data_IF_330481603482
#
_entry.id   IF_330481603482
#
_cell.length_a   1.000
_cell.length_b   1.000
_cell.length_c   1.000
_cell.angle_alpha   90.00
_cell.angle_beta   90.00
_cell.angle_gamma   90.00
#
_symmetry.space_group_name_H-M   'P 1'
#
loop_
_entity.id
_entity.type
_entity.pdbx_description
1 polymer ?
#
# COMPACT_ATOMS: atom_id res chain seq x y z
N UNK A 1 -11.72 27.68 9.06
CA UNK A 1 -11.04 26.97 8.85
C UNK A 1 -11.11 25.78 9.62
N UNK A 2 -11.38 24.54 9.25
CA UNK A 2 -12.57 23.14 9.77
C UNK A 2 -10.87 22.44 9.95
N UNK A 3 -10.51 21.58 11.47
CA UNK A 3 -10.16 21.43 11.29
C UNK A 3 -9.72 19.80 11.56
N UNK A 4 -9.31 19.60 10.72
CA UNK A 4 -8.73 17.70 10.78
C UNK A 4 -7.68 17.11 11.59
N UNK A 5 -7.92 15.81 11.98
CA UNK A 5 -6.47 15.51 12.38
C UNK A 5 -6.80 13.86 11.73
N UNK A 6 -5.77 13.69 11.63
CA UNK A 6 -5.19 12.01 10.82
C UNK A 6 -4.70 10.99 12.08
N UNK A 7 -5.49 10.16 12.45
CA UNK A 7 -4.31 8.95 12.95
C UNK A 7 -4.19 7.79 12.40
N UNK A 8 -2.83 8.04 12.19
CA UNK A 8 -2.36 6.60 11.56
C UNK A 8 -0.63 6.49 11.60
N UNK A 9 -0.08 5.71 10.58
CA UNK A 9 1.18 6.08 10.38
C UNK A 9 1.21 6.99 9.87
N UNK A 10 2.77 7.41 10.35
CA UNK A 10 3.58 8.80 9.44
C UNK A 10 4.62 9.04 10.13
N UNK A 11 5.64 10.19 9.19
CA UNK A 11 7.09 10.31 9.97
C UNK A 11 7.35 10.34 11.33
N UNK A 12 7.98 9.18 11.93
CA UNK A 12 9.48 8.82 11.71
C UNK A 12 8.97 7.44 11.27
N UNK A 13 7.42 6.92 10.99
CA UNK A 13 7.33 5.64 10.53
C UNK A 13 7.79 5.61 8.98
N UNK A 14 7.89 4.15 8.57
CA UNK A 14 7.96 3.99 6.56
C UNK A 14 6.98 3.12 6.23
N UNK A 15 6.63 3.53 5.20
CA UNK A 15 5.84 2.43 4.51
C UNK A 15 4.97 3.26 3.77
N UNK A 16 3.87 2.39 2.99
CA UNK A 16 2.95 2.63 2.05
C UNK A 16 1.89 3.08 3.02
N UNK A 17 1.52 2.93 4.04
CA UNK A 17 0.47 3.78 4.87
C UNK A 17 0.72 4.47 5.68
N UNK A 18 1.82 5.08 5.76
CA UNK A 18 2.88 6.54 6.58
C UNK A 18 2.81 7.21 4.85
N UNK A 19 3.04 7.08 4.04
CA UNK A 19 3.54 8.24 2.92
C UNK A 19 1.77 8.24 2.25
N UNK A 20 0.88 7.16 2.72
CA UNK A 20 -0.40 7.25 2.57
C UNK A 20 -1.17 8.88 3.02
N UNK A 21 -1.23 8.47 4.21
CA UNK A 21 -1.29 9.41 5.21
C UNK A 21 -1.33 10.82 5.28
N UNK A 22 0.40 11.15 5.10
CA UNK A 22 0.94 12.34 4.60
C UNK A 22 0.78 12.36 3.31
N UNK A 23 0.48 12.08 2.49
CA UNK A 23 -0.36 12.66 1.23
C UNK A 23 -1.56 12.77 1.39
N UNK A 24 -2.71 12.12 2.35
CA UNK A 24 -3.81 12.37 2.64
C UNK A 24 -4.06 13.68 3.40
N UNK A 25 -3.08 14.35 4.01
CA UNK A 25 -2.96 15.30 5.37
C UNK A 25 -2.74 16.60 3.84
N UNK A 26 -1.81 16.28 3.16
CA UNK A 26 -1.22 17.39 1.89
C UNK A 26 -2.23 17.86 1.40
N UNK A 27 -3.49 16.68 0.77
CA UNK A 27 -4.56 17.20 -0.16
C UNK A 27 -5.61 17.74 0.77
N UNK A 28 -5.83 17.44 2.12
CA UNK A 28 -7.25 18.13 3.05
C UNK A 28 -6.26 19.68 2.89
N UNK A 29 -4.82 19.96 3.18
CA UNK A 29 -4.20 21.25 3.39
C UNK A 29 -4.92 22.02 2.26
N UNK A 30 -4.56 21.46 0.96
CA UNK A 30 -4.82 21.87 -0.44
C UNK A 30 -6.13 22.43 -0.58
N UNK A 31 -6.86 21.89 -0.14
CA UNK A 31 -8.64 21.81 0.20
C UNK A 31 -8.85 23.08 1.21
N UNK A 32 -7.46 23.61 1.72
CA UNK A 32 -8.05 24.67 2.83
C UNK A 32 -8.30 23.86 4.23
N UNK A 33 -7.94 22.96 4.41
CA UNK A 33 -8.53 22.31 5.61
C UNK A 33 -7.40 22.37 7.02
N UNK A 34 -7.17 23.14 8.61
CA UNK A 34 -5.99 23.29 9.32
C UNK A 34 -5.82 21.51 9.51
N UNK A 35 -4.86 20.87 9.23
CA UNK A 35 -4.79 19.27 9.09
C UNK A 35 -3.44 19.05 9.82
N UNK A 36 -3.68 18.40 10.62
CA UNK A 36 -2.37 17.73 11.75
C UNK A 36 -2.40 16.17 11.85
N UNK A 37 -1.36 15.52 11.75
CA UNK A 37 -1.06 13.98 11.88
C UNK A 37 -0.88 13.78 13.17
N UNK A 38 -1.93 12.72 13.74
CA UNK A 38 -1.02 11.82 15.11
C UNK A 38 -0.22 10.56 14.90
N UNK A 39 0.67 10.22 15.21
CA UNK A 39 1.48 9.31 14.34
C UNK A 39 1.78 8.34 15.84
N UNK A 40 2.13 7.21 15.62
CA UNK A 40 2.84 6.34 16.71
C UNK A 40 4.30 6.85 17.05
N UNK A 41 4.65 6.66 18.46
CA UNK A 41 5.96 6.79 19.32
C UNK A 41 6.27 5.58 19.16
N UNK A 42 5.47 4.39 19.46
CA UNK A 42 5.49 3.06 19.24
C UNK A 42 4.36 2.68 18.47
N UNK A 43 4.68 2.07 17.43
CA UNK A 43 3.53 1.15 16.55
C UNK A 43 3.59 -0.34 16.47
N UNK A 44 4.59 -0.72 17.09
CA UNK A 44 4.87 -2.37 17.13
C UNK A 44 5.96 -2.42 18.54
N UNK A 45 5.87 -3.30 19.05
CA UNK A 45 7.07 -4.07 19.86
C UNK A 45 7.75 -4.49 18.75
N UNK A 46 9.48 -4.77 19.19
CA UNK A 46 10.58 -4.75 18.25
C UNK A 46 10.07 -6.29 17.88
N UNK A 47 9.39 -7.40 18.76
CA UNK A 47 9.34 -8.54 18.58
C UNK A 47 8.53 -8.63 17.57
N UNK A 48 7.84 -7.90 17.50
CA UNK A 48 6.46 -8.20 16.42
C UNK A 48 6.34 -7.54 14.90
N UNK A 49 7.66 -6.96 14.86
CA UNK A 49 7.68 -6.43 13.55
C UNK A 49 8.79 -7.03 12.42
N UNK A 50 8.51 -7.62 11.84
CA UNK A 50 9.06 -8.37 10.87
C UNK A 50 10.05 -8.15 9.90
N UNK A 51 10.26 -6.66 9.82
CA UNK A 51 11.33 -6.02 8.78
C UNK A 51 12.38 -5.30 10.17
N UNK A 52 13.79 -5.35 8.90
CA UNK A 52 14.72 -4.26 9.94
C UNK A 52 14.46 -3.41 11.00
N UNK A 53 13.49 -2.42 10.64
CA UNK A 53 13.21 -1.29 11.30
C UNK A 53 11.99 -0.91 10.60
N UNK A 54 11.33 0.17 11.61
CA UNK A 54 9.82 0.56 11.15
C UNK A 54 10.26 1.89 10.84
N UNK A 55 11.43 2.69 11.18
CA UNK A 55 11.67 4.14 10.61
C UNK A 55 12.15 4.33 9.61
N UNK A 56 11.96 5.67 9.02
CA UNK A 56 12.50 6.39 7.95
C UNK A 56 13.96 6.82 7.99
N UNK A 57 14.36 6.67 7.14
CA UNK A 57 15.84 7.28 7.20
C UNK A 57 15.78 8.67 6.73
N UNK A 58 14.61 9.17 5.85
CA UNK A 58 14.25 10.33 5.40
C UNK A 58 14.50 11.75 6.52
N UNK A 59 14.36 12.73 5.36
CA UNK A 59 14.40 13.78 6.57
C UNK A 59 12.36 14.33 7.01
N UNK A 60 12.18 14.47 8.12
CA UNK A 60 10.90 15.13 8.65
C UNK A 60 10.47 16.08 7.74
N UNK A 61 9.01 16.10 7.09
CA UNK A 61 8.45 16.80 6.18
C UNK A 61 8.00 18.03 6.61
N UNK A 62 8.96 18.98 6.17
CA UNK A 62 8.85 20.29 7.07
C UNK A 62 7.35 21.26 6.63
N UNK A 63 5.89 20.36 5.63
CA UNK A 63 5.20 21.24 5.61
C UNK A 63 3.93 20.37 6.48
N UNK A 64 4.17 19.27 7.02
CA UNK A 64 2.93 18.66 7.43
C UNK A 64 3.18 18.64 9.07
N UNK A 65 2.47 19.34 10.10
CA UNK A 65 2.72 18.79 11.61
C UNK A 65 2.06 17.40 11.82
N UNK A 66 3.27 16.67 12.70
CA UNK A 66 3.06 15.78 12.84
C UNK A 66 3.32 15.55 14.21
N UNK A 67 2.49 14.54 14.99
CA UNK A 67 2.91 14.45 16.48
C UNK A 67 3.46 13.11 16.43
N UNK A 68 4.34 12.59 17.27
CA UNK A 68 4.25 11.40 17.34
C UNK A 68 4.21 11.53 18.59
N UNK A 69 3.06 10.54 19.26
CA UNK A 69 2.26 10.43 20.62
C UNK A 69 2.01 9.40 20.75
N UNK A 70 1.63 8.58 19.93
CA UNK A 70 0.64 7.05 20.16
C UNK A 70 1.53 6.10 20.55
N UNK A 71 1.27 5.35 21.78
CA UNK A 71 2.19 4.10 22.10
C UNK A 71 0.85 3.14 22.31
N UNK A 72 1.15 2.21 21.09
CA UNK A 72 0.30 1.37 21.07
C UNK A 72 -0.74 0.16 22.11
N UNK A 73 0.78 0.12 22.79
CA UNK A 73 0.62 -0.77 24.13
C UNK A 73 0.79 -0.39 25.19
N UNK A 74 0.09 1.10 25.30
CA UNK A 74 0.23 2.04 26.76
C UNK A 74 -0.99 2.34 26.80
N UNK A 75 -1.82 1.81 27.64
CA UNK A 75 -3.42 2.09 27.83
C UNK A 75 -3.43 3.38 28.57
N UNK A 76 -2.44 4.21 29.88
CA UNK A 76 -2.38 5.49 29.86
C UNK A 76 -2.19 6.18 29.13
N UNK A 77 -0.84 6.32 28.01
CA UNK A 77 -1.10 6.78 27.14
C UNK A 77 -2.10 7.23 26.27
N UNK A 78 -2.66 6.03 26.02
CA UNK A 78 -4.14 5.86 25.43
C UNK A 78 -5.11 7.30 25.97
N UNK A 79 -5.23 7.10 26.61
CA UNK A 79 -6.08 7.69 27.92
C UNK A 79 -5.52 9.26 27.83
N UNK A 80 -4.65 9.48 27.98
CA UNK A 80 -3.53 11.11 27.44
C UNK A 80 -4.26 11.71 26.33
N UNK A 81 -3.58 10.95 25.26
CA UNK A 81 -4.11 10.86 24.04
C UNK A 81 -5.48 11.48 23.54
N UNK A 82 -6.51 10.69 24.33
CA UNK A 82 -8.18 10.41 24.15
C UNK A 82 -8.17 12.40 24.12
N UNK A 83 -7.45 12.49 25.61
CA UNK A 83 -8.35 13.93 26.58
C UNK A 83 -7.98 14.53 25.77
N UNK A 84 -6.41 14.49 24.81
CA UNK A 84 -5.89 15.71 24.08
C UNK A 84 -6.37 16.35 23.14
N UNK A 85 -7.30 14.83 22.22
CA UNK A 85 -7.49 15.59 21.26
C UNK A 85 -9.20 15.79 21.65
N UNK A 86 -9.94 15.36 22.55
CA UNK A 86 -10.73 15.72 23.06
C UNK A 86 -10.84 16.93 23.35
N UNK A 87 -9.67 17.88 24.32
CA UNK A 87 -9.69 19.06 24.45
C UNK A 87 -9.47 20.14 22.79
N UNK A 88 -9.02 19.31 22.21
CA UNK A 88 -8.53 20.20 20.57
C UNK A 88 -9.77 20.24 19.65
N UNK A 89 -10.85 19.31 19.83
CA UNK A 89 -12.25 19.40 19.54
C UNK A 89 -11.98 19.77 18.00
N UNK A 90 -11.32 18.67 17.63
CA UNK A 90 -11.86 19.06 15.69
C UNK A 90 -12.58 18.10 15.46
N UNK A 91 -12.90 19.05 14.26
CA UNK A 91 -14.21 19.08 13.48
C UNK A 91 -13.94 17.45 13.03
N UNK A 92 -13.29 16.92 12.46
CA UNK A 92 -13.16 15.91 11.57
C UNK A 92 -11.84 15.16 12.43
N UNK A 93 -11.79 13.88 12.85
CA UNK A 93 -10.90 12.56 12.59
C UNK A 93 -11.09 11.41 11.58
N UNK A 94 -9.85 11.61 11.34
CA UNK A 94 -9.68 10.42 9.80
C UNK A 94 -8.47 9.14 10.50
N UNK A 95 -9.25 7.97 10.73
CA UNK A 95 -8.27 7.38 11.33
C UNK A 95 -8.13 6.26 10.56
N UNK A 96 -6.93 5.69 10.60
CA UNK A 96 -6.42 4.58 9.53
C UNK A 96 -6.96 3.17 10.48
N UNK A 97 -7.32 2.41 9.87
CA UNK A 97 -7.24 0.85 10.18
C UNK A 97 -6.57 -0.09 9.72
N UNK A 98 -5.99 -1.08 9.74
CA UNK A 98 -5.47 -2.21 9.04
C UNK A 98 -4.77 -3.51 9.56
N UNK A 99 -5.32 -3.33 10.95
CA UNK A 99 -5.06 -4.80 11.91
C UNK A 99 -5.79 -4.61 13.31
N UNK A 100 -6.55 -5.80 13.45
CA UNK A 100 -7.56 -5.66 14.95
C UNK A 100 -6.11 -5.07 16.24
N UNK A 101 -5.31 -5.74 15.87
CA UNK A 101 -4.01 -5.43 17.54
C UNK A 101 -4.10 -3.95 17.68
N UNK A 102 -4.26 -3.21 16.60
CA UNK A 102 -4.12 -1.44 16.83
C UNK A 102 -5.83 -1.13 17.83
N UNK A 103 -6.48 -1.90 17.41
CA UNK A 103 -8.26 -1.72 17.99
C UNK A 103 -8.37 -1.13 19.25
N UNK A 104 -7.69 -1.91 20.23
CA UNK A 104 -8.11 -1.66 21.26
C UNK A 104 -7.16 -0.16 22.29
N UNK A 105 -5.80 0.13 21.42
CA UNK A 105 -5.34 1.33 21.30
C UNK A 105 -6.60 2.47 20.62
N UNK A 106 -6.89 2.22 19.10
CA UNK A 106 -7.35 3.22 18.78
C UNK A 106 -8.84 3.17 19.00
N UNK A 107 -9.20 2.61 19.35
CA UNK A 107 -10.95 2.61 19.80
C UNK A 107 -11.01 3.32 21.25
N UNK A 108 -10.02 3.09 22.34
CA UNK A 108 -9.90 3.76 23.22
C UNK A 108 -9.68 5.49 23.43
N UNK A 109 -8.90 5.57 22.42
CA UNK A 109 -8.51 6.98 21.83
C UNK A 109 -9.76 7.69 21.12
N UNK A 110 -10.27 7.10 20.43
CA UNK A 110 -11.15 7.67 19.41
C UNK A 110 -12.73 7.85 20.47
N UNK A 111 -12.93 6.54 21.61
CA UNK A 111 -14.05 6.80 22.25
C UNK A 111 -13.96 8.13 23.22
N UNK A 112 -12.85 8.05 23.53
CA UNK A 112 -12.63 9.37 24.86
C UNK A 112 -12.68 10.89 23.89
N UNK A 113 -11.78 10.68 22.95
CA UNK A 113 -12.50 12.26 21.85
C UNK A 113 -13.61 12.71 21.87
N UNK A 114 -14.40 11.61 21.08
CA UNK A 114 -15.38 11.93 21.26
C UNK A 114 -16.89 12.37 22.14
N UNK A 115 -16.22 12.24 23.64
CA UNK A 115 -17.12 12.70 24.75
C UNK A 115 -16.91 14.56 24.60
N UNK A 116 -16.24 15.06 23.50
CA UNK A 116 -17.10 16.83 23.50
C UNK A 116 -18.24 16.91 22.53
N UNK A 117 -18.52 15.47 21.69
CA UNK A 117 -19.71 15.58 21.17
C UNK A 117 -19.96 16.47 19.95
N UNK A 118 -19.02 16.50 19.49
CA UNK A 118 -18.81 17.68 18.28
C UNK A 118 -17.76 16.48 17.37
N UNK A 119 -16.88 16.69 17.70
CA UNK A 119 -15.77 15.61 16.34
C UNK A 119 -16.78 14.21 15.70
N UNK A 120 -16.76 14.82 14.45
CA UNK A 120 -16.83 13.33 13.90
C UNK A 120 -15.63 12.25 13.69
N UNK A 121 -16.08 11.27 13.47
CA UNK A 121 -15.22 10.46 13.23
C UNK A 121 -15.12 9.13 11.89
N UNK A 122 -14.21 9.33 11.08
CA UNK A 122 -14.45 8.68 9.52
C UNK A 122 -13.09 7.73 10.08
N UNK A 123 -13.31 6.02 9.68
CA UNK A 123 -12.17 5.36 9.53
C UNK A 123 -12.27 4.66 7.66
N UNK A 124 -10.78 5.04 7.35
CA UNK A 124 -9.90 4.23 5.77
C UNK A 124 -9.87 3.20 6.96
N UNK A 125 -10.74 1.85 6.27
CA UNK A 125 -10.32 0.46 6.61
C UNK A 125 -9.46 -0.01 5.37
N UNK A 126 -7.83 -0.84 5.54
CA UNK A 126 -7.58 -1.24 4.58
C UNK A 126 -7.99 -2.89 4.63
N UNK A 127 -8.24 -3.48 5.87
CA UNK A 127 -8.69 -4.92 6.04
C UNK A 127 -9.62 -4.45 7.55
N UNK A 128 -10.26 -5.33 7.32
CA UNK A 128 -11.55 -5.69 8.77
C UNK A 128 -11.16 -6.88 9.46
N UNK A 129 -10.42 -8.21 8.76
CA UNK A 129 -10.49 -9.41 8.77
C UNK A 129 -8.94 -9.44 8.43
N UNK A 130 -8.41 -9.86 9.24
CA UNK A 130 -6.68 -10.19 8.76
C UNK A 130 -6.95 -11.38 8.12
N UNK A 131 -5.68 -11.59 7.38
CA UNK A 131 -5.42 -12.83 6.29
C UNK A 131 -4.85 -14.01 7.45
N UNK A 132 -4.19 -13.58 8.24
CA UNK A 132 -4.14 -14.11 9.19
C UNK A 132 -4.85 -14.00 10.58
N UNK A 133 -5.89 -15.06 10.81
CA UNK A 133 -6.83 -14.71 11.90
C UNK A 133 -6.29 -15.06 13.42
N UNK A 134 -6.46 -14.29 14.69
CA UNK A 134 -5.94 -14.18 15.79
C UNK A 134 -7.54 -14.60 16.47
N UNK A 135 -7.11 -15.66 17.72
CA UNK A 135 -7.87 -15.15 18.92
C UNK A 135 -8.01 -14.11 19.25
N UNK A 136 -9.22 -13.28 19.75
CA UNK A 136 -9.25 -11.90 19.62
C UNK A 136 -9.81 -10.53 18.60
N UNK A 137 -9.61 -11.14 17.46
CA UNK A 137 -9.71 -10.11 16.32
C UNK A 137 -10.95 -9.38 16.04
N UNK A 138 -12.13 -10.78 16.41
CA UNK A 138 -13.74 -10.19 16.26
C UNK A 138 -13.79 -9.21 16.90
N UNK A 139 -13.34 -9.55 18.84
CA UNK A 139 -14.47 -8.72 19.66
C UNK A 139 -13.05 -7.12 19.62
N UNK A 140 -11.82 -7.29 18.82
CA UNK A 140 -11.03 -5.73 19.34
C UNK A 140 -11.87 -5.45 17.94
N UNK A 141 -12.22 -5.53 16.76
CA UNK A 141 -12.15 -4.78 15.44
C UNK A 141 -14.22 -4.43 16.33
N UNK A 142 -14.90 -5.44 16.89
CA UNK A 142 -16.15 -4.72 16.99
C UNK A 142 -16.25 -3.71 18.33
N UNK A 143 -15.34 -3.57 19.24
CA UNK A 143 -14.94 -2.22 20.09
C UNK A 143 -14.34 -1.24 19.22
N UNK A 144 -13.30 -1.39 18.65
CA UNK A 144 -13.10 -0.79 17.14
C UNK A 144 -14.66 0.25 16.91
N UNK A 145 -14.65 -0.46 16.06
CA UNK A 145 -15.64 0.24 15.26
C UNK A 145 -17.25 0.87 15.54
N UNK A 146 -17.71 0.94 16.65
CA UNK A 146 -18.78 1.47 17.55
C UNK A 146 -18.50 2.61 17.89
N UNK A 147 -17.38 3.05 17.66
CA UNK A 147 -16.68 5.20 18.01
C UNK A 147 -16.82 5.33 16.30
N UNK A 148 -16.94 4.76 15.21
CA UNK A 148 -16.79 5.46 13.60
C UNK A 148 -18.16 5.50 13.44
N UNK A 149 -18.26 6.80 12.87
CA UNK A 149 -19.18 7.28 12.17
C UNK A 149 -19.40 7.11 10.87
N UNK A 150 -18.15 6.87 9.96
CA UNK A 150 -18.43 6.59 8.66
C UNK A 150 -17.08 6.06 8.60
N UNK A 151 -17.29 5.17 6.72
CA UNK A 151 -16.38 4.19 6.64
C UNK A 151 -16.39 4.52 5.18
N UNK A 152 -14.76 4.65 4.81
CA UNK A 152 -13.90 4.40 3.72
C UNK A 152 -13.44 3.20 3.23
N UNK A 153 -13.65 2.48 2.04
CA UNK A 153 -12.83 0.81 2.17
C UNK A 153 -12.44 1.36 0.41
N UNK A 154 -11.54 0.66 0.03
CA UNK A 154 -10.75 0.71 -0.84
C UNK A 154 -11.23 -0.32 -1.94
N UNK A 155 -11.90 -1.52 -1.27
CA UNK A 155 -12.08 -2.31 -2.28
C UNK A 155 -14.02 -3.24 -2.01
N UNK A 156 -14.75 -3.46 -2.50
CA UNK A 156 -15.79 -4.43 -2.17
C UNK A 156 -15.53 -5.27 -0.97
N UNK A 157 -14.48 -5.91 -1.56
CA UNK A 157 -14.51 -7.12 -0.67
C UNK A 157 -14.37 -6.82 0.84
N UNK A 158 -13.74 -5.50 1.21
CA UNK A 158 -13.46 -5.11 2.73
C UNK A 158 -14.68 -4.71 2.88
N UNK A 159 -15.22 -3.84 2.31
CA UNK A 159 -16.91 -3.21 2.40
C UNK A 159 -18.06 -4.28 2.45
N UNK A 160 -17.89 -5.89 2.23
CA UNK A 160 -18.61 -6.38 2.44
C UNK A 160 -18.59 -7.34 3.88
N UNK A 161 -17.32 -7.19 3.60
CA UNK A 161 -16.44 -8.01 4.99
C UNK A 161 -16.88 -6.64 6.53
N UNK A 162 -16.91 -5.33 5.92
CA UNK A 162 -17.00 -4.11 6.82
C UNK A 162 -18.66 -4.26 7.35
N UNK A 163 -19.41 -4.59 6.72
CA UNK A 163 -21.37 -5.03 7.31
C UNK A 163 -21.67 -6.12 7.65
N UNK A 164 -20.20 -7.14 8.39
CA UNK A 164 -20.86 -7.55 9.51
C UNK A 164 -20.31 -7.25 10.65
N UNK A 165 -20.09 -5.88 10.91
CA UNK A 165 -19.70 -5.08 11.89
C UNK A 165 -20.30 -4.34 12.46
N UNK A 166 -20.46 -3.33 11.39
CA UNK A 166 -21.35 -1.89 11.19
C UNK A 166 -22.28 -1.52 9.79
N UNK A 167 -23.62 -0.92 9.96
CA UNK A 167 -24.14 -0.71 8.63
C UNK A 167 -24.41 0.87 9.02
N UNK A 168 -23.01 1.70 9.26
CA UNK A 168 -22.85 3.00 9.25
C UNK A 168 -22.89 3.64 8.17
N UNK A 169 -22.81 4.31 7.41
CA UNK A 169 -22.43 5.29 5.87
C UNK A 169 -21.21 4.77 6.18
N UNK A 170 -20.87 4.07 4.59
CA UNK A 170 -20.13 3.92 3.92
C UNK A 170 -19.76 3.60 2.72
N UNK A 171 -18.37 4.50 1.66
CA UNK A 171 -18.15 4.13 0.85
C UNK A 171 -17.06 3.57 0.17
N UNK A 172 -17.00 2.95 -1.38
CA UNK A 172 -16.10 2.18 -1.23
C UNK A 172 -15.25 3.38 -2.23
N UNK A 173 -14.06 3.81 -2.20
CA UNK A 173 -13.09 4.48 -2.98
C UNK A 173 -12.23 3.75 -3.81
N UNK A 174 -11.72 3.97 -4.68
CA UNK A 174 -10.37 3.42 -5.41
C UNK A 174 -9.33 4.36 -4.68
N UNK A 175 -8.54 3.38 -4.78
CA UNK A 175 -7.19 3.71 -3.93
C UNK A 175 -6.40 5.07 -4.58
N UNK A 176 -6.32 6.03 -4.33
CA UNK A 176 -5.69 6.86 -5.15
C UNK A 176 -4.37 6.74 -5.33
N UNK A 177 -4.09 7.33 -6.30
CA UNK A 177 -2.12 7.27 -6.77
C UNK A 177 -1.24 8.03 -6.24
N UNK A 178 -0.26 7.04 -6.10
CA UNK A 178 1.02 7.75 -5.09
C UNK A 178 1.74 8.51 -6.29
N UNK A 179 1.15 9.77 -6.22
CA UNK A 179 2.05 10.70 -6.99
C UNK A 179 3.27 11.64 -6.58
N UNK A 180 2.98 11.33 -4.81
CA UNK A 180 4.35 11.76 -4.32
C UNK A 180 5.87 11.21 -3.95
N UNK A 181 5.28 9.69 -4.68
CA UNK A 181 6.97 9.21 -4.95
C UNK A 181 7.56 9.98 -6.34
N UNK A 182 7.52 10.81 -6.98
CA UNK A 182 7.60 11.97 -8.07
C UNK A 182 7.22 11.45 -8.92
N UNK A 183 7.94 12.27 -10.44
CA UNK A 183 7.00 12.37 -11.57
C UNK A 183 8.33 10.73 -12.23
N UNK A 184 7.79 10.54 -13.62
CA UNK A 184 8.18 9.57 -14.36
C UNK A 184 9.52 10.33 -14.82
N UNK A 185 10.69 9.05 -14.62
CA UNK A 185 11.26 9.82 -15.85
C UNK A 185 12.06 8.75 -17.03
N UNK A 186 12.59 9.95 -17.84
CA UNK A 186 13.01 8.65 -18.83
C UNK A 186 13.83 7.39 -18.34
N UNK A 187 13.68 6.53 -18.71
CA UNK A 187 13.86 5.07 -18.79
C UNK A 187 15.20 5.08 -18.41
N UNK A 188 16.23 5.48 -19.79
CA UNK A 188 17.87 5.23 -19.81
C UNK A 188 18.48 6.14 -18.32
N UNK A 189 17.76 7.01 -17.86
CA UNK A 189 18.08 7.80 -16.40
C UNK A 189 17.99 6.94 -15.18
N UNK A 190 16.65 6.57 -15.79
CA UNK A 190 16.30 5.74 -14.05
C UNK A 190 17.19 4.48 -14.17
N UNK A 191 17.49 3.25 -14.91
CA UNK A 191 18.73 2.51 -15.35
C UNK A 191 19.90 3.06 -15.17
N UNK A 192 20.88 3.87 -15.55
CA UNK A 192 21.85 4.52 -15.36
C UNK A 192 21.85 4.65 -13.82
N UNK A 193 20.60 5.36 -12.79
CA UNK A 193 21.19 5.49 -11.33
C UNK A 193 21.31 3.75 -10.79
N UNK A 194 20.54 2.93 -11.43
CA UNK A 194 19.94 1.87 -10.58
C UNK A 194 21.55 0.73 -11.05
N UNK A 195 22.08 1.27 -12.06
CA UNK A 195 23.26 0.60 -12.90
C UNK A 195 23.03 -0.70 -13.52
N UNK A 196 21.67 -0.30 -14.26
CA UNK A 196 21.33 -1.42 -15.09
C UNK A 196 21.61 -1.55 -16.27
N UNK A 197 21.33 -2.21 -17.14
CA UNK A 197 21.97 -2.24 -18.35
C UNK A 197 20.97 -1.81 -19.47
N UNK A 198 20.94 -0.73 -20.07
CA UNK A 198 20.18 0.08 -21.08
C UNK A 198 19.23 -0.35 -21.75
N UNK A 199 19.53 -1.67 -22.26
CA UNK A 199 18.81 -1.94 -23.44
C UNK A 199 17.93 -3.97 -23.01
N UNK A 200 18.67 -4.00 -22.07
CA UNK A 200 17.77 -5.24 -21.55
C UNK A 200 16.14 -4.97 -21.05
N UNK A 201 15.64 -6.32 -21.57
CA UNK A 201 14.15 -6.11 -21.23
C UNK A 201 13.87 -6.78 -19.37
N UNK A 202 13.41 -5.62 -18.59
CA UNK A 202 13.62 -5.90 -17.23
C UNK A 202 11.75 -5.77 -16.96
N UNK A 203 11.47 -6.79 -16.31
CA UNK A 203 10.12 -6.72 -15.29
C UNK A 203 10.78 -6.79 -14.07
N UNK A 204 9.79 -5.88 -13.00
CA UNK A 204 9.83 -5.50 -11.73
C UNK A 204 8.71 -6.04 -10.76
N UNK A 205 9.44 -6.61 -9.94
CA UNK A 205 8.12 -7.03 -8.76
C UNK A 205 9.36 -6.17 -7.01
N UNK A 206 8.04 -5.42 -6.95
CA UNK A 206 8.32 -4.39 -6.27
C UNK A 206 7.77 -4.44 -5.15
N UNK A 207 8.09 -3.97 -3.63
CA UNK A 207 7.51 -4.20 -2.25
C UNK A 207 8.03 -4.85 -1.32
N UNK A 208 7.76 -4.98 -0.13
CA UNK A 208 8.09 -6.27 0.66
C UNK A 208 7.58 -7.36 0.70
N UNK A 209 8.49 -8.17 0.60
CA UNK A 209 8.62 -9.58 -0.07
C UNK A 209 7.88 -10.70 1.45
N UNK A 210 6.99 -11.07 0.97
CA UNK A 210 6.04 -12.24 1.80
C UNK A 210 5.44 -13.23 0.98
N UNK A 211 5.46 -14.22 1.27
CA UNK A 211 4.91 -15.52 0.42
C UNK A 211 3.59 -15.43 -0.30
N UNK A 212 2.61 -14.59 0.28
CA UNK A 212 1.58 -14.52 -0.20
C UNK A 212 1.73 -13.64 -1.31
N UNK A 213 3.02 -13.01 -1.48
CA UNK A 213 2.91 -11.91 -2.98
C UNK A 213 3.84 -13.30 -4.24
N UNK A 214 3.77 -14.22 -4.45
CA UNK A 214 4.09 -15.22 -4.89
C UNK A 214 5.34 -15.23 -5.87
N UNK A 215 6.10 -14.99 -5.10
CA UNK A 215 7.80 -14.44 -5.65
C UNK A 215 8.08 -15.58 -6.41
N UNK A 216 8.25 -16.39 -5.65
CA UNK A 216 8.76 -17.94 -5.79
C UNK A 216 8.00 -17.75 -6.69
N UNK A 217 6.80 -18.37 -7.10
CA UNK A 217 6.19 -18.62 -8.78
C UNK A 217 6.89 -17.71 -9.34
N UNK A 218 7.07 -16.82 -9.34
CA UNK A 218 8.00 -15.63 -10.42
C UNK A 218 9.32 -16.42 -10.46
N UNK A 219 10.09 -16.70 -9.46
CA UNK A 219 11.25 -17.23 -9.98
C UNK A 219 11.16 -18.57 -10.90
N UNK A 220 10.25 -19.01 -10.64
CA UNK A 220 10.09 -20.32 -11.03
C UNK A 220 9.56 -20.51 -12.72
N UNK A 221 8.58 -19.60 -12.49
CA UNK A 221 8.11 -18.74 -14.27
C UNK A 221 9.58 -18.06 -15.01
N UNK A 222 10.44 -17.24 -14.18
CA UNK A 222 11.71 -17.34 -15.08
C UNK A 222 12.76 -17.91 -15.58
N UNK A 223 12.20 -19.29 -15.33
CA UNK A 223 13.32 -20.22 -15.24
C UNK A 223 12.70 -21.01 -16.64
N UNK A 224 11.67 -20.90 -17.08
CA UNK A 224 11.29 -21.01 -18.05
C UNK A 224 12.01 -20.96 -19.70
N UNK A 225 12.11 -21.90 -20.39
CA UNK A 225 12.83 -22.11 -21.26
C UNK A 225 12.56 -20.90 -22.26
N UNK A 226 11.61 -20.57 -22.65
CA UNK A 226 10.77 -19.21 -23.83
C UNK A 226 11.36 -18.04 -23.22
N UNK A 227 11.23 -18.04 -21.74
CA UNK A 227 11.36 -16.58 -21.40
C UNK A 227 12.70 -16.03 -20.98
N UNK A 228 13.57 -17.47 -20.76
CA UNK A 228 15.14 -17.41 -20.67
C UNK A 228 15.48 -17.36 -22.16
N UNK A 229 15.10 -17.92 -23.26
CA UNK A 229 15.41 -17.37 -24.31
C UNK A 229 15.14 -15.95 -25.34
N UNK A 230 13.97 -15.27 -24.59
CA UNK A 230 13.60 -14.22 -24.96
C UNK A 230 14.44 -13.10 -24.48
N UNK A 231 15.92 -13.60 -23.06
CA UNK A 231 16.75 -12.50 -22.28
C UNK A 231 15.72 -11.56 -21.57
N UNK A 232 14.98 -12.03 -21.09
CA UNK A 232 14.52 -11.32 -20.10
C UNK A 232 14.69 -11.39 -18.09
N UNK A 233 14.80 -10.28 -17.75
CA UNK A 233 15.43 -10.14 -16.54
C UNK A 233 14.26 -9.50 -15.70
N UNK A 234 14.62 -10.33 -14.31
CA UNK A 234 13.96 -9.51 -13.37
C UNK A 234 14.58 -9.02 -12.11
N UNK A 235 14.10 -7.62 -12.50
CA UNK A 235 14.45 -6.89 -10.79
C UNK A 235 13.36 -7.19 -9.78
N UNK A 236 13.92 -7.37 -8.60
CA UNK A 236 13.30 -7.72 -6.97
C UNK A 236 13.62 -6.51 -6.70
N UNK A 237 13.09 -5.72 -6.24
CA UNK A 237 12.84 -4.46 -5.25
C UNK A 237 12.37 -4.41 -3.88
N UNK A 238 12.72 -5.23 -2.82
CA UNK A 238 11.88 -4.11 -2.01
C UNK A 238 12.35 -5.82 -0.69
N UNK A 239 11.98 -5.03 0.57
CA UNK A 239 12.86 -5.80 1.80
C UNK A 239 12.08 -7.35 2.23
N UNK A 240 12.65 -8.46 2.48
CA UNK A 240 12.24 -9.70 2.92
C UNK A 240 11.28 -9.18 4.23
N UNK A 241 10.08 -9.37 4.58
CA UNK A 241 9.49 -9.71 5.77
C UNK A 241 9.69 -11.12 6.18
N UNK A 242 10.19 -11.65 5.57
CA UNK A 242 10.23 -13.52 6.02
C UNK A 242 11.88 -14.24 5.26
N UNK A 243 11.90 -15.40 5.86
CA UNK A 243 13.16 -15.67 5.51
C UNK A 243 13.63 -15.79 4.11
N UNK A 244 14.64 -15.08 3.69
CA UNK A 244 15.09 -14.97 2.18
C UNK A 244 15.78 -16.77 1.61
N UNK A 245 16.11 -17.25 2.40
CA UNK A 245 16.96 -18.72 1.65
C UNK A 245 16.26 -19.34 1.03
N UNK A 246 14.75 -20.03 0.72
CA UNK A 246 14.02 -20.45 0.04
C UNK A 246 14.06 -19.99 -1.46
N UNK A 247 13.61 -18.48 -1.31
CA UNK A 247 14.28 -17.75 -2.48
C UNK A 247 15.48 -18.13 -3.21
N UNK A 248 16.58 -17.58 -2.64
CA UNK A 248 17.68 -17.98 -2.92
C UNK A 248 17.95 -20.04 -3.35
N UNK A 249 17.18 -20.37 -2.94
CA UNK A 249 17.53 -21.37 -3.16
C UNK A 249 16.77 -21.84 -4.30
N UNK A 250 15.59 -21.43 -5.03
CA UNK A 250 14.66 -21.43 -6.68
C UNK A 250 16.00 -20.76 -7.41
N UNK A 251 16.98 -19.94 -6.81
CA UNK A 251 17.80 -19.06 -7.61
C UNK A 251 18.66 -19.95 -7.86
N UNK A 252 19.53 -20.82 -6.99
CA UNK A 252 20.25 -21.60 -7.06
C UNK A 252 20.43 -22.86 -7.87
N UNK A 253 18.96 -23.57 -7.50
CA UNK A 253 18.25 -24.33 -8.30
C UNK A 253 18.50 -24.34 -10.16
N UNK A 254 18.10 -23.31 -10.25
CA UNK A 254 17.27 -22.71 -12.00
C UNK A 254 18.50 -21.95 -12.20
N UNK A 255 19.70 -21.91 -11.69
CA UNK A 255 20.57 -21.18 -11.93
C UNK A 255 20.27 -19.90 -12.36
N UNK A 256 19.79 -18.84 -11.97
CA UNK A 256 19.03 -17.77 -12.12
C UNK A 256 20.09 -16.37 -11.99
N UNK A 257 21.12 -16.27 -11.60
CA UNK A 257 22.32 -15.57 -11.05
C UNK A 257 22.28 -14.40 -12.18
N UNK A 258 22.57 -14.23 -13.26
CA UNK A 258 22.58 -13.71 -14.44
C UNK A 258 21.31 -13.11 -14.93
N UNK A 259 19.84 -13.81 -14.27
CA UNK A 259 18.60 -13.59 -15.02
C UNK A 259 18.17 -12.23 -14.00
N UNK A 260 18.20 -12.81 -12.22
CA UNK A 260 17.59 -11.58 -11.26
C UNK A 260 18.22 -10.47 -10.78
N UNK A 261 18.42 -9.43 -11.24
CA UNK A 261 18.92 -8.42 -10.31
C UNK A 261 18.23 -8.15 -8.90
N UNK A 262 19.04 -8.56 -7.61
CA UNK A 262 18.55 -8.45 -6.51
C UNK A 262 18.91 -6.87 -5.60
N UNK A 263 18.02 -6.48 -5.28
CA UNK A 263 17.58 -5.27 -4.08
C UNK A 263 17.02 -5.27 -3.30
N UNK A 264 17.16 -6.29 -2.42
CA UNK A 264 16.64 -6.74 -0.59
C UNK A 264 16.43 -5.69 0.00
N UNK A 265 16.89 -4.60 -0.38
CA UNK A 265 16.22 -3.31 0.98
C UNK A 265 15.40 -2.84 1.11
N UNK A 266 14.69 -1.98 2.25
CA UNK A 266 13.89 -0.87 1.83
C UNK A 266 14.02 -0.09 1.05
N UNK A 267 13.36 0.30 0.11
CA UNK A 267 13.45 1.30 -0.87
C UNK A 267 12.57 2.82 -0.43
N UNK A 268 13.57 3.41 0.03
CA UNK A 268 12.80 5.06 0.08
C UNK A 268 12.25 5.16 -1.19
N UNK A 269 11.08 6.17 -0.24
CA UNK A 269 10.06 7.21 -0.98
C UNK A 269 10.73 7.45 -2.23
N UNK A 270 11.66 8.57 -1.95
CA UNK A 270 12.87 9.17 -2.98
C UNK A 270 13.37 7.94 -4.12
N UNK A 271 13.35 7.17 -3.96
CA UNK A 271 14.24 6.19 -4.46
C UNK A 271 12.73 4.98 -5.71
N UNK A 272 12.01 5.41 -5.01
CA UNK A 272 10.24 4.29 -5.91
C UNK A 272 10.54 4.81 -7.38
N UNK A 273 10.63 6.10 -8.04
CA UNK A 273 10.25 6.66 -9.14
C UNK A 273 11.63 5.76 -10.21
N UNK A 274 12.74 5.43 -9.60
CA UNK A 274 13.85 5.23 -10.55
C UNK A 274 13.54 3.32 -10.61
N UNK A 275 12.96 2.77 -9.73
CA UNK A 275 12.96 1.39 -10.06
C UNK A 275 11.36 0.83 -10.71
N UNK A 276 10.30 2.05 -10.79
CA UNK A 276 9.47 2.00 -11.45
C UNK A 276 9.52 2.61 -12.90
N UNK A 277 10.44 3.36 -12.76
CA UNK A 277 10.93 4.08 -14.30
C UNK A 277 11.75 3.45 -15.21
N UNK A 278 12.58 1.96 -14.55
CA UNK A 278 13.67 1.65 -15.20
C UNK A 278 12.83 0.29 -15.81
N UNK A 279 11.90 -0.54 -15.19
CA UNK A 279 11.29 -1.45 -15.34
C UNK A 279 10.04 -1.18 -16.92
N UNK A 280 10.16 -2.46 -18.06
CA UNK A 280 9.35 -2.30 -19.09
C UNK A 280 7.99 -2.42 -18.27
N UNK A 281 7.53 -3.61 -17.35
CA UNK A 281 6.22 -4.11 -16.88
C UNK A 281 6.25 -4.60 -15.54
N UNK A 282 5.46 -4.12 -14.27
CA UNK A 282 5.08 -4.73 -13.31
C UNK A 282 4.43 -5.62 -12.58
N UNK A 283 5.07 -6.93 -12.41
CA UNK A 283 4.38 -7.84 -11.88
C UNK A 283 4.03 -8.27 -10.94
N UNK A 284 2.96 -8.74 -10.44
CA UNK A 284 2.24 -8.81 -8.70
C UNK A 284 1.48 -10.68 -8.90
N UNK A 285 2.47 -11.51 -8.87
CA UNK A 285 2.32 -12.98 -9.00
C UNK A 285 1.41 -13.55 -7.45
N UNK A 286 0.22 -12.59 -7.21
CA UNK A 286 0.01 -12.89 -5.81
C UNK A 286 -1.11 -14.03 -5.93
N UNK A 287 -0.44 -15.06 -4.29
CA UNK A 287 -1.48 -15.83 -4.11
C UNK A 287 -2.44 -15.63 -3.43
N UNK A 288 -3.05 -14.63 -3.22
CA UNK A 288 -3.66 -13.91 -2.48
C UNK A 288 -3.72 -12.46 -2.35
N UNK A 289 -4.65 -11.73 -2.44
CA UNK A 289 -4.73 -10.39 -1.86
C UNK A 289 -6.00 -9.98 -1.85
N UNK A 290 -6.09 -8.71 -0.87
CA UNK A 290 -7.43 -7.96 -0.36
C UNK A 290 -7.68 -6.67 -1.37
N UNK A 291 -6.14 -5.91 -1.67
CA UNK A 291 -5.94 -4.84 -2.80
C UNK A 291 -4.41 -4.71 -2.50
N UNK A 292 -3.59 -4.13 -3.41
CA UNK A 292 -2.13 -4.19 -3.78
C UNK A 292 -1.90 -2.17 -3.93
N UNK A 293 -0.85 -1.72 -3.07
CA UNK A 293 -0.55 -0.59 -3.15
C UNK A 293 0.36 -0.23 -4.47
N UNK A 294 0.77 -1.68 -4.89
CA UNK A 294 1.51 -1.53 -5.99
C UNK A 294 0.93 -1.05 -7.69
N UNK A 295 -0.34 -1.71 -8.02
CA UNK A 295 -1.11 -1.63 -8.67
C UNK A 295 -1.72 0.08 -8.59
N UNK A 296 -1.83 1.10 -7.99
CA UNK A 296 -1.91 2.44 -8.17
C UNK A 296 -0.59 3.31 -8.20
N UNK A 297 0.14 2.33 -7.65
CA UNK A 297 1.77 3.28 -8.22
C UNK A 297 2.15 2.71 -9.26
N UNK A 298 2.14 1.39 -10.06
CA UNK A 298 2.33 1.40 -11.19
C UNK A 298 1.68 2.14 -12.53
N UNK A 299 0.11 2.56 -12.28
CA UNK A 299 -0.12 3.33 -12.61
C UNK A 299 -0.36 4.95 -12.77
N UNK A 300 0.66 5.31 -11.38
CA UNK A 300 1.01 6.39 -11.61
C UNK A 300 2.16 6.26 -12.66
N UNK A 301 3.12 5.54 -12.21
CA UNK A 301 4.36 5.50 -13.49
C UNK A 301 4.30 4.79 -15.06
N UNK A 302 3.12 4.77 -15.42
CA UNK A 302 2.25 4.00 -16.37
C UNK A 302 2.94 3.09 -16.98
N UNK A 303 2.86 1.96 -15.93
CA UNK A 303 3.68 0.67 -16.33
C UNK A 303 2.54 -0.13 -16.31
N UNK A 304 2.35 -0.68 -17.78
CA UNK A 304 2.18 -2.11 -17.78
C UNK A 304 1.26 -2.87 -16.82
N UNK A 305 0.76 -4.06 -15.79
CA UNK A 305 1.03 -4.96 -15.09
C UNK A 305 0.74 -6.60 -16.03
N UNK A 306 1.20 -7.22 -15.02
CA UNK A 306 0.57 -8.92 -14.95
C UNK A 306 0.66 -8.82 -13.63
N UNK A 307 -1.28 -9.17 -13.89
CA UNK A 307 -1.34 -9.74 -12.12
C UNK A 307 -1.98 -11.09 -12.11
N UNK A 308 -2.10 -11.82 -10.78
CA UNK A 308 -2.74 -13.01 -10.79
C UNK A 308 -4.09 -12.90 -10.24
N UNK A 309 -4.88 -13.23 -10.97
CA UNK A 309 -6.43 -13.76 -10.90
C UNK A 309 -7.12 -14.30 -9.44
N UNK A 310 -6.25 -13.32 -8.42
CA UNK A 310 -6.62 -13.70 -6.93
C UNK A 310 -7.02 -12.14 -6.52
N UNK A 311 -8.11 -12.22 -5.87
CA UNK A 311 -8.90 -11.34 -4.53
C UNK A 311 -9.15 -10.02 -5.21
N UNK A 312 -8.65 -9.15 -4.60
CA UNK A 312 -9.17 -7.51 -5.67
C UNK A 312 -8.38 -7.00 -7.07
N UNK A 313 -7.21 -7.91 -7.09
CA UNK A 313 -6.13 -7.54 -8.45
C UNK A 313 -7.37 -7.14 -9.57
N UNK A 314 -7.53 -8.15 -9.95
CA UNK A 314 -8.26 -8.25 -11.47
C UNK A 314 -9.56 -6.89 -11.50
N UNK A 315 -9.58 -6.96 -9.94
CA UNK A 315 -10.92 -5.52 -10.31
C UNK A 315 -10.04 -4.28 -10.47
N UNK A 316 -8.89 -4.01 -10.50
CA UNK A 316 -8.55 -2.93 -10.88
C UNK A 316 -7.33 -3.07 -12.37
N UNK A 317 -6.98 -4.28 -12.70
CA UNK A 317 -6.34 -4.26 -14.13
C UNK A 317 -7.22 -4.79 -15.35
N UNK A 318 -7.61 -3.84 -16.00
CA UNK A 318 -8.22 -3.88 -17.65
C UNK A 318 -7.51 -5.29 -18.26
N UNK A 319 -8.04 -6.04 -18.23
CA UNK A 319 -7.19 -7.05 -19.16
C UNK A 319 -7.27 -6.74 -20.31
N UNK A 320 -5.97 -7.11 -21.26
CA UNK A 320 -5.51 -6.77 -22.69
C UNK A 320 -5.68 -5.12 -22.80
N UNK A 321 -5.30 -3.86 -21.61
CA UNK A 321 -5.83 -2.74 -21.66
C UNK A 321 -4.85 -2.22 -21.14
N UNK A 322 -4.90 -2.04 -19.24
CA UNK A 322 -3.45 -1.46 -18.90
C UNK A 322 -3.28 -3.40 -18.08
N UNK A 323 -3.28 -4.03 -18.63
CA UNK A 323 -2.23 -5.19 -18.22
C UNK A 323 -2.74 -6.39 -18.75
N UNK A 324 -1.98 -7.50 -17.93
CA UNK A 324 -3.11 -9.06 -18.27
C UNK A 324 -3.16 -9.55 -16.98
N UNK A 325 -4.13 -10.25 -16.71
CA UNK A 325 -4.58 -11.50 -15.88
C UNK A 325 -4.35 -12.94 -16.57
N UNK A 326 -3.90 -12.98 -15.58
CA UNK A 326 -3.55 -14.95 -15.56
C UNK A 326 -3.71 -15.74 -14.31
N UNK A 327 -3.65 -16.84 -13.92
CA UNK A 327 -3.88 -17.66 -13.11
C UNK A 327 -2.68 -17.69 -12.74
N UNK A 328 -2.78 -17.79 -10.85
CA UNK A 328 -1.44 -18.34 -10.44
C UNK A 328 -0.64 -19.24 -10.04
N UNK A 329 -0.54 -19.63 -11.59
CA UNK A 329 0.76 -20.85 -11.42
C UNK A 329 2.02 -20.61 -12.74
N UNK A 330 3.12 -21.50 -12.24
CA UNK A 330 4.32 -21.28 -13.09
C UNK A 330 4.36 -20.95 -14.48
N UNK A 331 3.40 -21.77 -15.01
CA UNK A 331 2.97 -21.81 -16.71
C UNK A 331 2.17 -20.44 -17.22
N UNK A 332 1.06 -20.37 -16.40
CA UNK A 332 0.37 -18.90 -16.56
C UNK A 332 1.07 -17.73 -16.75
N UNK A 333 1.88 -17.54 -15.44
CA UNK A 333 2.74 -16.28 -15.22
C UNK A 333 3.57 -16.61 -16.56
N UNK A 334 4.66 -17.40 -16.82
CA UNK A 334 5.71 -17.67 -17.99
C UNK A 334 5.28 -17.07 -18.85
N UNK A 335 4.04 -17.59 -19.53
CA UNK A 335 3.27 -17.28 -20.46
C UNK A 335 3.00 -15.98 -20.59
N UNK A 336 2.26 -15.49 -19.39
CA UNK A 336 1.69 -13.91 -19.47
C UNK A 336 2.91 -12.92 -19.98
N UNK A 337 4.28 -13.80 -19.02
CA UNK A 337 5.47 -12.49 -19.51
C UNK A 337 5.80 -12.17 -20.62
N UNK A 338 5.68 -13.47 -21.10
CA UNK A 338 5.86 -13.28 -23.05
C UNK A 338 4.90 -12.58 -23.99
N UNK A 339 3.58 -12.56 -23.66
CA UNK A 339 2.48 -12.29 -23.83
C UNK A 339 2.82 -10.25 -23.34
N UNK A 340 3.10 -10.11 -22.95
CA UNK A 340 3.36 -8.42 -22.00
C UNK A 340 4.12 -8.02 -23.54
N UNK A 341 5.40 -8.84 -23.72
CA UNK A 341 6.46 -8.68 -24.55
C UNK A 341 6.30 -8.29 -25.98
N UNK A 342 4.83 -9.59 -26.14
CA UNK A 342 4.21 -9.51 -27.22
C UNK A 342 3.64 -8.73 -28.02
N UNK A 343 2.97 -8.02 -26.68
CA UNK A 343 2.19 -6.79 -27.12
C UNK A 343 2.85 -5.41 -26.97
N UNK A 344 3.74 -5.25 -26.10
CA UNK A 344 4.44 -4.21 -26.21
C UNK A 344 3.74 -2.98 -25.13
N UNK A 345 4.64 -2.24 -24.18
CA UNK A 345 4.41 -1.27 -23.38
C UNK A 345 3.50 -0.04 -23.86
N UNK A 346 4.15 0.24 -25.28
CA UNK A 346 2.70 1.11 -26.15
C UNK A 346 1.70 0.77 -26.11
N UNK A 347 1.45 -0.18 -26.61
CA UNK A 347 -0.44 -1.19 -26.53
C UNK A 347 -1.24 -0.46 -25.32
N UNK A 348 -0.33 -0.46 -24.08
CA UNK A 348 -1.09 -0.32 -23.43
C UNK A 348 -1.14 1.29 -22.35
N UNK A 349 -0.22 1.99 -22.68
CA UNK A 349 0.19 3.11 -22.04
C UNK A 349 -1.41 3.79 -22.55
N UNK A 350 -1.80 4.04 -23.31
CA UNK A 350 -3.04 4.93 -23.75
C UNK A 350 -4.14 4.54 -22.78
N UNK A 351 -4.57 3.22 -22.85
CA UNK A 351 -5.39 2.96 -21.91
C UNK A 351 -5.63 3.15 -20.04
N UNK A 352 -3.73 3.25 -19.77
CA UNK A 352 -3.54 3.68 -18.38
C UNK A 352 -3.55 4.70 -18.48
N UNK A 353 -3.86 5.54 -19.37
CA UNK A 353 -3.47 7.65 -18.95
C UNK A 353 -4.77 7.82 -18.68
N UNK A 354 -5.57 6.78 -19.42
CA UNK A 354 -7.13 7.19 -19.41
C UNK A 354 -7.56 7.07 -18.31
N UNK A 355 -7.54 5.50 -17.57
CA UNK A 355 -7.68 5.02 -16.61
C UNK A 355 -7.36 5.50 -15.18
N UNK A 356 -5.94 6.04 -15.14
CA UNK A 356 -5.63 6.89 -13.87
C UNK A 356 -6.29 7.94 -13.91
N UNK A 357 -6.95 8.63 -14.31
CA UNK A 357 -7.45 9.87 -14.12
C UNK A 357 -8.78 9.68 -13.16
N UNK A 358 -9.62 8.58 -12.76
CA UNK A 358 -10.56 8.22 -11.47
C UNK A 358 -9.66 8.33 -10.24
N UNK A 359 -8.18 7.73 -10.60
CA UNK A 359 -7.33 7.46 -8.88
C UNK A 359 -7.53 8.78 -8.26
N UNK A 360 -8.10 9.74 -7.95
CA UNK A 360 -7.77 11.32 -7.16
C UNK A 360 -8.05 11.30 -5.99
N UNK A 361 -7.20 11.83 -5.49
CA UNK A 361 -6.60 11.97 -3.87
C UNK A 361 -8.11 13.00 -3.29
N UNK A 362 -8.76 13.96 -4.47
CA UNK A 362 -9.87 15.02 -4.23
C UNK A 362 -10.85 14.29 -3.82
N UNK A 363 -11.44 13.32 -4.80
CA UNK A 363 -12.25 12.45 -4.37
C UNK A 363 -12.30 11.55 -3.41
N UNK A 364 -11.14 10.94 -3.08
CA UNK A 364 -11.07 10.54 -1.48
C UNK A 364 -11.57 11.37 -0.44
N UNK A 365 -10.84 12.58 -0.30
CA UNK A 365 -11.35 13.40 0.59
C UNK A 365 -13.17 13.87 0.77
N UNK A 366 -13.42 14.40 -0.73
CA UNK A 366 -15.31 14.57 -0.24
C UNK A 366 -16.15 13.25 -0.06
N UNK A 367 -15.36 12.00 -0.45
CA UNK A 367 -15.89 10.88 -0.43
C UNK A 367 -15.80 10.58 1.52
N UNK A 368 -14.70 11.08 2.46
CA UNK A 368 -15.02 11.18 3.79
C UNK A 368 -15.66 12.28 4.16
N UNK A 369 -15.43 13.24 3.48
CA UNK A 369 -16.82 14.44 3.90
C UNK A 369 -18.27 13.49 4.13
N UNK A 370 -18.47 13.26 2.77
CA UNK A 370 -19.65 12.57 2.89
C UNK A 370 -20.35 11.49 3.80
N UNK A 371 -19.61 10.73 4.11
CA UNK A 371 -19.70 10.19 4.80
C UNK A 371 -19.59 10.02 6.48
N UNK A 372 -18.81 11.30 6.97
CA UNK A 372 -18.68 12.39 8.31
C UNK A 372 -19.88 12.62 8.66
N UNK A 373 -20.72 13.00 7.63
CA UNK A 373 -22.43 13.57 7.76
C UNK A 373 -23.45 12.94 8.66
#
# INVERSE_FOLDING_TARGET
>A
MQKVIIIGPAWPLRGGLASFNERLAREFKHLNFDTEIFTFSLQYPGFLFPGTTQYSSEPAPNDLIIHRSINSINPLNWISVGRRLRKMAPDLIVVRYWLPFMAPCLGTILRIARGNKKTRIVCIADNIIPHEKRPGDTPFTRYFVQYIDGFITMSDRVMQQLRNFSQRPAEVVVHPLYDHFGEILPQSTARQHLSLPEKEKIILFFGFIRRYKGLDLLLEAMADEKVQAAGIKLLIAGEFYEEAAPYQAIIDQYQLQNTVYLRTEFIPDSEVKYYLSAADFVIQPYRQATQSGVTPLAYHFEKPMLVTNVGGLPDRVLHEKTGLITEPTVPALAQGILDLYQWGEAHFIPYIQTEKKQYSWEKLVHAILRVSK
#
